data_IF_926633699809
#
_entry.id   IF_926633699809
#
_cell.length_a   1.000
_cell.length_b   1.000
_cell.length_c   1.000
_cell.angle_alpha   90.00
_cell.angle_beta   90.00
_cell.angle_gamma   90.00
#
_symmetry.space_group_name_H-M   'P 1'
#
loop_
_entity.id
_entity.type
_entity.pdbx_description
1 polymer ?
#
# COMPACT_ATOMS: atom_id res chain seq x y z
N UNK A 1 -19.90 -46.45 12.02
CA UNK A 1 -19.04 -45.71 10.39
C UNK A 1 -20.19 -45.14 10.09
N UNK A 2 -20.78 -45.84 8.64
CA UNK A 2 -21.88 -45.48 7.64
C UNK A 2 -23.21 -44.85 8.77
N UNK A 3 -23.46 -45.55 9.89
CA UNK A 3 -24.89 -45.51 9.60
C UNK A 3 -24.99 -44.33 10.79
N UNK A 4 -23.83 -43.93 11.53
CA UNK A 4 -23.85 -42.92 12.37
C UNK A 4 -24.11 -41.58 11.69
N UNK A 5 -23.15 -41.37 10.88
CA UNK A 5 -23.49 -40.26 9.84
C UNK A 5 -24.84 -40.11 8.72
N UNK A 6 -25.69 -41.52 8.96
CA UNK A 6 -27.01 -41.67 8.25
C UNK A 6 -27.48 -40.87 9.24
N UNK A 7 -27.67 -40.89 10.40
CA UNK A 7 -28.57 -40.33 11.18
C UNK A 7 -28.33 -38.74 11.92
N UNK A 8 -26.93 -38.77 11.78
CA UNK A 8 -26.69 -37.10 11.89
C UNK A 8 -26.79 -36.34 10.36
N UNK A 9 -27.38 -36.37 9.43
CA UNK A 9 -28.25 -35.88 8.49
C UNK A 9 -29.78 -35.93 8.93
N UNK A 10 -30.16 -36.65 9.44
CA UNK A 10 -31.53 -36.77 9.39
C UNK A 10 -32.10 -36.18 10.41
N UNK A 11 -31.20 -35.88 11.59
CA UNK A 11 -31.21 -35.20 12.82
C UNK A 11 -31.17 -33.52 11.73
N UNK A 12 -30.28 -33.39 11.40
CA UNK A 12 -30.36 -32.19 10.27
C UNK A 12 -31.60 -31.71 9.72
N UNK A 13 -32.24 -31.98 9.35
CA UNK A 13 -33.56 -32.46 8.94
C UNK A 13 -35.06 -32.30 9.71
N UNK A 14 -34.83 -32.34 11.00
CA UNK A 14 -36.13 -32.88 11.90
C UNK A 14 -35.35 -31.75 12.69
N UNK A 15 -34.85 -30.47 12.83
CA UNK A 15 -34.39 -29.06 13.87
C UNK A 15 -36.03 -28.14 13.88
N UNK A 16 -36.68 -28.22 12.91
CA UNK A 16 -38.36 -27.42 12.30
C UNK A 16 -38.85 -28.38 13.38
N UNK A 17 -38.97 -29.78 12.96
CA UNK A 17 -39.80 -30.88 13.99
C UNK A 17 -39.80 -30.35 14.99
N UNK A 18 -38.48 -30.59 16.26
CA UNK A 18 -38.82 -30.42 17.86
C UNK A 18 -38.80 -29.13 18.40
N UNK A 19 -39.58 -28.01 17.78
CA UNK A 19 -39.98 -27.06 18.05
C UNK A 19 -41.16 -26.94 17.73
N UNK A 20 -41.86 -28.04 16.88
CA UNK A 20 -43.25 -27.76 16.70
C UNK A 20 -44.04 -28.84 17.28
N UNK A 21 -43.28 -29.92 18.00
CA UNK A 21 -43.80 -31.47 18.45
C UNK A 21 -44.11 -31.08 19.82
N UNK A 22 -43.14 -30.43 20.84
CA UNK A 22 -43.68 -29.63 22.15
C UNK A 22 -42.40 -28.56 22.54
N UNK A 23 -43.20 -27.58 22.52
CA UNK A 23 -42.38 -26.08 23.25
C UNK A 23 -42.11 -26.35 25.02
N UNK A 24 -41.55 -27.10 25.35
CA UNK A 24 -40.87 -27.13 26.58
C UNK A 24 -39.60 -26.56 27.21
N UNK A 25 -38.91 -26.27 27.72
CA UNK A 25 -37.60 -25.81 27.93
C UNK A 25 -36.15 -26.31 27.41
N UNK A 26 -36.39 -27.92 28.06
CA UNK A 26 -35.25 -28.72 27.21
C UNK A 26 -35.19 -28.68 25.91
N UNK A 27 -36.42 -29.11 25.38
CA UNK A 27 -36.46 -28.82 23.60
C UNK A 27 -36.08 -27.40 23.03
N UNK A 28 -36.42 -26.16 23.56
CA UNK A 28 -36.14 -25.78 23.13
C UNK A 28 -34.50 -25.12 23.28
N UNK A 29 -33.80 -25.60 24.77
CA UNK A 29 -32.71 -25.28 24.87
C UNK A 29 -31.49 -26.02 24.17
N UNK A 30 -32.30 -27.54 23.30
CA UNK A 30 -31.18 -28.06 22.88
C UNK A 30 -31.28 -27.57 21.40
N UNK A 31 -32.47 -27.27 20.69
CA UNK A 31 -32.42 -26.43 19.72
C UNK A 31 -31.81 -25.33 19.24
N UNK A 32 -31.89 -24.40 20.20
CA UNK A 32 -31.24 -23.55 20.43
C UNK A 32 -29.75 -23.88 20.03
N UNK A 33 -29.09 -24.66 20.58
CA UNK A 33 -27.43 -24.73 20.72
C UNK A 33 -27.20 -26.05 19.96
N UNK A 34 -28.09 -26.21 18.92
CA UNK A 34 -27.67 -27.24 17.66
C UNK A 34 -27.64 -26.01 16.56
N UNK A 35 -28.59 -25.66 16.86
CA UNK A 35 -29.02 -24.50 15.64
C UNK A 35 -29.24 -23.02 16.21
N UNK A 36 -29.15 -21.83 15.87
CA UNK A 36 -29.48 -20.68 16.29
C UNK A 36 -30.32 -20.20 15.78
N UNK A 37 -30.41 -20.52 14.14
CA UNK A 37 -31.66 -19.75 13.54
C UNK A 37 -33.05 -20.74 14.02
N UNK A 38 -33.21 -21.66 15.43
CA UNK A 38 -33.99 -22.75 16.23
C UNK A 38 -34.99 -21.39 16.68
N UNK A 39 -34.22 -20.49 17.10
CA UNK A 39 -34.99 -18.99 17.84
C UNK A 39 -36.22 -18.24 17.10
N UNK A 40 -36.14 -18.23 15.37
CA UNK A 40 -37.03 -17.89 14.58
C UNK A 40 -38.89 -18.45 14.61
N UNK A 41 -38.75 -20.01 15.49
CA UNK A 41 -39.60 -20.96 15.17
C UNK A 41 -40.08 -20.81 16.73
N UNK A 42 -39.68 -20.27 17.67
CA UNK A 42 -40.65 -20.27 18.90
C UNK A 42 -41.54 -19.66 18.94
N UNK A 43 -42.22 -20.22 19.45
CA UNK A 43 -43.83 -19.12 19.73
C UNK A 43 -43.69 -18.94 21.10
N UNK A 44 -43.07 -17.64 21.12
CA UNK A 44 -43.10 -17.15 22.64
C UNK A 44 -44.24 -16.30 23.09
N UNK A 45 -45.40 -16.49 22.95
CA UNK A 45 -46.41 -16.37 23.58
C UNK A 45 -47.06 -17.72 24.31
N UNK A 46 -46.41 -18.81 23.29
CA UNK A 46 -47.33 -20.09 24.27
C UNK A 46 -46.22 -20.71 25.25
N UNK A 47 -44.99 -20.64 24.98
CA UNK A 47 -43.69 -21.14 26.20
C UNK A 47 -43.87 -20.02 27.28
N UNK A 48 -43.99 -18.87 26.83
CA UNK A 48 -44.52 -17.81 27.77
C UNK A 48 -44.98 -18.36 29.53
N UNK A 49 -46.38 -19.10 28.88
CA UNK A 49 -47.15 -19.48 30.27
C UNK A 49 -46.88 -20.82 30.38
N UNK A 50 -45.73 -21.54 29.81
CA UNK A 50 -45.33 -22.96 30.46
C UNK A 50 -44.20 -22.95 30.77
N UNK A 51 -42.99 -22.03 31.16
CA UNK A 51 -41.89 -21.93 31.68
C UNK A 51 -41.76 -21.09 33.04
N UNK A 52 -41.26 -20.88 34.03
CA UNK A 52 -40.88 -20.35 34.93
C UNK A 52 -39.94 -19.14 34.26
N UNK A 53 -40.18 -17.94 34.96
CA UNK A 53 -39.34 -16.62 35.00
C UNK A 53 -37.67 -17.42 34.28
N UNK A 54 -37.09 -18.17 34.94
CA UNK A 54 -35.83 -18.58 35.14
C UNK A 54 -35.45 -19.19 34.08
N UNK A 55 -36.27 -20.12 33.70
CA UNK A 55 -36.29 -20.61 32.24
C UNK A 55 -36.64 -19.84 30.97
N UNK A 56 -37.31 -18.90 31.39
CA UNK A 56 -37.50 -17.97 30.04
C UNK A 56 -35.90 -17.11 29.91
N UNK A 57 -35.64 -16.89 31.37
CA UNK A 57 -34.28 -15.91 30.92
C UNK A 57 -33.26 -17.01 30.75
N UNK A 58 -32.71 -18.33 30.65
CA UNK A 58 -31.75 -19.18 30.36
C UNK A 58 -31.90 -19.45 29.37
N UNK A 59 -33.24 -19.41 28.75
CA UNK A 59 -33.22 -19.77 27.11
C UNK A 59 -33.40 -18.34 26.56
N UNK A 60 -33.38 -17.32 26.50
CA UNK A 60 -33.08 -16.15 26.25
C UNK A 60 -31.80 -16.06 26.11
N UNK A 61 -31.14 -16.22 26.92
CA UNK A 61 -29.03 -15.61 26.99
C UNK A 61 -28.41 -16.93 26.44
N UNK A 62 -29.09 -18.60 26.21
CA UNK A 62 -28.41 -19.17 25.35
C UNK A 62 -28.80 -19.38 24.35
N UNK A 63 -29.75 -18.03 23.56
CA UNK A 63 -29.95 -17.81 22.21
C UNK A 63 -29.49 -16.48 21.87
N UNK A 64 -29.22 -15.47 22.94
CA UNK A 64 -27.90 -14.62 22.16
C UNK A 64 -26.33 -14.90 22.15
N UNK A 65 -26.14 -16.05 23.23
CA UNK A 65 -24.91 -16.04 23.23
C UNK A 65 -24.08 -16.12 22.39
N UNK A 66 -24.36 -17.11 20.95
CA UNK A 66 -22.72 -16.92 19.90
C UNK A 66 -23.31 -15.66 19.00
N UNK A 67 -24.79 -14.96 18.91
CA UNK A 67 -24.74 -14.61 18.15
C UNK A 67 -26.03 -13.25 18.97
N UNK A 68 -25.18 -12.25 19.21
CA UNK A 68 -26.36 -11.11 20.16
C UNK A 68 -27.18 -10.75 19.21
N UNK A 69 -27.43 -10.61 17.95
CA UNK A 69 -28.27 -9.75 17.33
C UNK A 69 -29.19 -11.27 16.92
N UNK A 70 -29.28 -12.06 17.60
CA UNK A 70 -30.56 -13.48 17.52
C UNK A 70 -31.39 -12.42 18.73
N UNK A 71 -31.42 -11.27 19.70
CA UNK A 71 -32.07 -10.67 20.58
C UNK A 71 -33.35 -10.13 19.11
N UNK A 72 -33.39 -9.77 17.97
CA UNK A 72 -33.93 -9.65 17.16
C UNK A 72 -35.53 -10.66 17.37
N UNK A 73 -35.08 -11.73 16.96
CA UNK A 73 -35.84 -13.12 17.06
C UNK A 73 -36.70 -13.59 18.40
N UNK A 74 -36.28 -12.39 19.47
CA UNK A 74 -36.57 -13.30 21.21
C UNK A 74 -37.88 -12.16 21.33
N UNK A 75 -39.19 -12.16 21.29
CA UNK A 75 -40.26 -11.05 21.35
C UNK A 75 -40.41 -10.97 22.59
N UNK A 76 -39.49 -10.46 23.03
CA UNK A 76 -39.42 -9.59 24.82
C UNK A 76 -40.65 -8.98 25.10
N UNK A 77 -41.10 -8.06 23.85
CA UNK A 77 -42.33 -7.54 24.28
C UNK A 77 -43.53 -8.27 25.13
N UNK A 78 -44.14 -9.35 24.47
CA UNK A 78 -44.64 -10.76 24.88
C UNK A 78 -44.07 -11.45 26.13
N UNK A 79 -43.12 -10.96 26.53
CA UNK A 79 -42.14 -11.64 28.02
C UNK A 79 -41.84 -10.58 29.34
N UNK A 80 -41.96 -9.24 28.64
CA UNK A 80 -42.05 -8.33 29.50
C UNK A 80 -42.46 -7.76 30.97
N UNK A 81 -43.71 -8.77 31.23
CA UNK A 81 -44.49 -8.69 32.09
C UNK A 81 -44.63 -10.53 33.18
N UNK A 82 -43.80 -11.27 32.34
CA UNK A 82 -43.13 -12.19 32.86
C UNK A 82 -41.46 -12.32 33.59
N UNK A 83 -40.93 -11.73 32.82
CA UNK A 83 -39.50 -11.57 33.09
C UNK A 83 -39.10 -10.09 34.29
N UNK A 84 -38.34 -10.22 35.56
CA UNK A 84 -38.54 -9.05 36.32
C UNK A 84 -37.35 -8.23 35.13
N UNK A 85 -37.09 -7.07 35.93
CA UNK A 85 -36.53 -6.02 35.22
C UNK A 85 -34.41 -6.57 35.54
N UNK A 86 -34.42 -6.91 36.31
CA UNK A 86 -33.15 -7.76 36.30
C UNK A 86 -32.81 -8.90 35.55
N UNK A 87 -33.60 -9.37 35.43
CA UNK A 87 -33.71 -10.96 34.14
C UNK A 87 -33.70 -10.06 32.74
N UNK A 88 -34.82 -9.10 32.32
CA UNK A 88 -34.26 -8.57 30.83
C UNK A 88 -32.91 -7.73 31.14
N UNK A 89 -32.33 -6.68 32.08
CA UNK A 89 -30.80 -6.58 31.76
C UNK A 89 -29.84 -7.47 31.81
N UNK A 90 -29.97 -8.27 32.33
CA UNK A 90 -29.12 -9.51 32.06
C UNK A 90 -29.32 -10.40 30.36
N UNK A 91 -30.46 -9.97 30.01
CA UNK A 91 -30.56 -10.96 28.90
C UNK A 91 -29.89 -9.43 27.63
N UNK A 92 -30.42 -8.33 27.88
CA UNK A 92 -29.54 -7.33 26.85
C UNK A 92 -28.02 -7.40 27.15
N UNK A 93 -27.56 -7.52 28.41
CA UNK A 93 -26.02 -7.27 28.68
C UNK A 93 -25.68 -8.32 27.62
N UNK A 94 -26.03 -9.65 28.14
CA UNK A 94 -25.26 -10.57 27.15
C UNK A 94 -25.68 -10.50 25.34
N UNK A 95 -26.64 -9.91 24.93
CA UNK A 95 -26.87 -9.51 23.95
C UNK A 95 -25.85 -8.64 23.37
N UNK A 96 -26.02 -7.49 23.79
CA UNK A 96 -25.05 -6.74 23.63
C UNK A 96 -23.76 -6.69 24.10
N UNK A 97 -23.21 -7.44 24.55
CA UNK A 97 -21.59 -7.58 24.80
C UNK A 97 -21.38 -8.23 23.66
N UNK A 98 -22.25 -9.93 22.90
CA UNK A 98 -21.90 -10.50 21.80
C UNK A 98 -21.82 -9.56 20.55
N UNK A 99 -22.76 -8.94 20.46
CA UNK A 99 -22.54 -7.95 19.76
C UNK A 99 -23.09 -6.49 19.97
N UNK A 100 -22.99 -5.38 19.95
CA UNK A 100 -23.02 -4.05 19.99
C UNK A 100 -24.51 -3.65 19.39
N UNK A 101 -24.31 -4.10 18.38
CA UNK A 101 -25.59 -4.22 17.19
C UNK A 101 -26.81 -4.36 17.56
N UNK A 102 -27.07 -5.48 18.49
CA UNK A 102 -28.05 -6.12 19.13
C UNK A 102 -28.67 -4.39 20.13
N UNK A 103 -27.94 -3.60 20.43
CA UNK A 103 -28.86 -2.63 21.08
C UNK A 103 -29.98 -1.91 20.33
N UNK A 104 -29.99 -2.42 18.65
CA UNK A 104 -31.49 -2.01 18.15
C UNK A 104 -32.47 -2.47 18.75
N UNK A 105 -32.55 -4.05 18.81
CA UNK A 105 -33.54 -4.67 19.59
C UNK A 105 -33.96 -4.54 21.10
N UNK A 106 -33.09 -4.00 21.67
CA UNK A 106 -33.26 -3.64 23.50
C UNK A 106 -34.58 -2.52 23.57
N UNK A 107 -35.43 -2.93 24.49
CA UNK A 107 -36.53 -2.08 25.12
C UNK A 107 -35.82 -1.63 26.55
N UNK A 108 -35.91 -0.54 26.44
CA UNK A 108 -35.05 -0.05 27.74
C UNK A 108 -36.70 0.57 28.77
N UNK A 109 -37.94 0.73 28.71
CA UNK A 109 -39.09 0.88 29.34
C UNK A 109 -38.82 0.02 30.37
N UNK A 110 -39.22 0.17 31.68
CA UNK A 110 -39.16 -0.26 33.04
C UNK A 110 -37.36 -0.75 33.51
N UNK A 111 -36.69 -0.15 32.86
CA UNK A 111 -34.69 -0.83 33.30
C UNK A 111 -35.05 0.95 34.18
N UNK A 112 -34.11 0.95 35.06
CA UNK A 112 -33.56 2.17 35.66
C UNK A 112 -32.71 2.87 34.89
N UNK A 113 -32.16 4.21 34.69
CA UNK A 113 -31.19 4.93 34.39
C UNK A 113 -29.70 4.26 34.40
N UNK A 114 -29.63 3.67 35.46
CA UNK A 114 -28.07 3.07 35.39
C UNK A 114 -28.13 2.09 34.59
N UNK A 115 -28.90 1.06 34.47
CA UNK A 115 -29.13 -0.22 33.68
C UNK A 115 -29.01 0.43 32.27
N UNK A 116 -29.37 0.99 32.04
CA UNK A 116 -29.93 1.45 30.64
C UNK A 116 -28.11 2.13 30.28
N UNK A 117 -27.59 3.31 30.76
CA UNK A 117 -26.07 3.48 30.57
C UNK A 117 -25.48 2.64 30.48
N UNK A 118 -25.43 1.37 31.65
CA UNK A 118 -24.52 0.13 31.53
C UNK A 118 -24.65 -0.61 30.12
N UNK A 119 -25.64 -0.69 29.81
CA UNK A 119 -26.29 -1.72 28.64
C UNK A 119 -25.48 -0.60 26.89
N UNK A 120 -25.80 0.83 27.29
CA UNK A 120 -25.17 1.32 26.64
C UNK A 120 -23.43 1.23 26.04
N UNK A 121 -22.96 1.42 27.55
CA UNK A 121 -21.76 1.65 27.69
C UNK A 121 -20.75 -0.21 26.98
N UNK A 122 -21.37 -0.93 27.45
CA UNK A 122 -21.13 -2.41 26.91
C UNK A 122 -21.08 -2.04 25.41
N UNK A 123 -22.45 -1.85 24.75
CA UNK A 123 -22.78 -1.63 23.35
C UNK A 123 -21.85 -0.99 22.85
N UNK A 124 -21.70 0.28 23.00
CA UNK A 124 -20.28 1.07 22.07
C UNK A 124 -19.13 0.91 22.33
N UNK A 125 -18.78 0.03 23.52
CA UNK A 125 -17.17 -0.88 23.81
C UNK A 125 -16.96 -2.12 22.31
N UNK A 126 -18.59 -2.49 22.49
CA UNK A 126 -17.93 -3.67 20.97
C UNK A 126 -18.06 -3.06 19.81
N UNK A 127 -18.97 -1.63 19.65
CA UNK A 127 -19.00 -1.16 18.24
C UNK A 127 -19.92 -0.04 18.24
N UNK A 128 -18.80 0.95 18.15
CA UNK A 128 -18.72 2.55 18.69
C UNK A 128 -19.95 3.06 17.52
N UNK A 129 -20.24 2.46 16.20
CA UNK A 129 -21.45 2.93 15.47
C UNK A 129 -22.67 2.94 16.34
N UNK A 130 -23.12 2.05 16.83
CA UNK A 130 -24.23 2.08 18.05
C UNK A 130 -24.89 2.90 18.29
N UNK A 131 -23.81 4.28 18.78
CA UNK A 131 -24.06 5.58 18.92
C UNK A 131 -25.13 6.53 18.18
N UNK A 132 -24.86 6.25 16.89
CA UNK A 132 -26.57 6.28 16.27
C UNK A 132 -27.52 6.31 16.67
N UNK A 133 -27.41 5.24 17.32
CA UNK A 133 -28.69 4.65 17.70
C UNK A 133 -29.41 5.13 19.51
N UNK A 134 -28.62 5.54 20.04
CA UNK A 134 -28.44 6.40 21.39
C UNK A 134 -28.68 7.70 21.39
N UNK A 135 -29.98 8.10 21.78
CA UNK A 135 -30.83 9.66 21.88
C UNK A 135 -30.35 10.04 23.17
N UNK A 136 -30.18 9.61 24.43
CA UNK A 136 -29.38 9.98 25.51
C UNK A 136 -28.24 10.40 25.73
N UNK A 137 -27.21 10.99 25.41
CA UNK A 137 -25.80 10.26 25.39
C UNK A 137 -25.18 11.05 26.55
N UNK A 138 -24.00 10.94 26.79
CA UNK A 138 -22.95 11.36 27.73
C UNK A 138 -22.02 11.11 27.85
N UNK A 139 -21.26 12.02 28.57
CA UNK A 139 -20.01 11.92 27.67
C UNK A 139 -19.14 10.88 27.53
N UNK A 140 -19.10 10.24 28.69
CA UNK A 140 -18.41 8.37 28.86
C UNK A 140 -19.19 7.55 27.37
N UNK A 141 -20.34 7.58 27.56
CA UNK A 141 -20.89 6.91 26.46
C UNK A 141 -20.04 7.28 24.78
N UNK A 142 -19.92 8.30 24.73
CA UNK A 142 -19.54 9.37 23.42
C UNK A 142 -18.04 8.95 23.32
N UNK A 143 -17.40 8.98 24.57
CA UNK A 143 -15.59 8.87 24.30
C UNK A 143 -15.52 7.39 24.72
N UNK A 144 -16.16 6.68 24.88
CA UNK A 144 -15.73 4.89 24.92
C UNK A 144 -16.42 4.49 23.49
N UNK A 145 -17.18 5.35 22.81
CA UNK A 145 -17.67 5.05 21.01
C UNK A 145 -16.77 5.18 20.15
N UNK A 146 -16.09 7.03 20.55
CA UNK A 146 -14.97 7.29 19.87
C UNK A 146 -13.79 6.65 20.00
N UNK A 147 -13.32 5.82 21.08
CA UNK A 147 -12.22 5.84 21.14
C UNK A 147 -12.02 3.92 20.56
N UNK A 148 -13.27 3.63 20.28
CA UNK A 148 -13.47 2.27 19.72
C UNK A 148 -13.57 2.68 17.78
N UNK A 149 -14.33 3.19 17.38
CA UNK A 149 -14.08 3.93 15.59
C UNK A 149 -13.92 5.14 16.23
N UNK A 150 -13.00 6.41 15.81
CA UNK A 150 -13.14 7.53 15.54
C UNK A 150 -13.86 7.87 14.61
N UNK A 151 -15.05 7.53 13.90
CA UNK A 151 -15.66 8.80 12.99
C UNK A 151 -16.92 8.80 13.61
N UNK A 152 -16.83 7.59 14.85
CA UNK A 152 -18.23 7.95 15.70
C UNK A 152 -18.90 8.91 15.88
N UNK A 153 -17.51 9.81 15.70
CA UNK A 153 -17.71 11.46 16.84
C UNK A 153 -18.99 11.86 15.59
N UNK A 154 -19.08 11.48 14.14
CA UNK A 154 -20.63 12.02 13.55
C UNK A 154 -22.03 11.97 13.94
N UNK A 155 -21.77 11.06 15.25
CA UNK A 155 -23.33 10.08 15.71
C UNK A 155 -22.97 11.27 17.03
N UNK A 156 -22.45 11.77 17.34
CA UNK A 156 -22.55 12.46 18.80
C UNK A 156 -23.76 14.02 18.20
N UNK A 157 -24.83 13.63 19.24
CA UNK A 157 -25.64 15.03 18.89
C UNK A 157 -25.34 16.02 20.22
N UNK A 158 -24.61 17.00 19.03
CA UNK A 158 -23.88 18.35 19.86
C UNK A 158 -25.16 19.44 20.15
N UNK A 159 -26.44 19.29 19.83
CA UNK A 159 -27.75 20.31 20.27
C UNK A 159 -28.16 19.72 21.11
N UNK A 160 -28.20 18.33 21.96
CA UNK A 160 -28.58 18.21 23.24
C UNK A 160 -27.89 17.55 24.29
N UNK A 161 -26.60 17.30 23.54
CA UNK A 161 -25.75 16.88 24.85
C UNK A 161 -25.44 18.14 25.69
N UNK A 162 -25.13 18.38 26.95
CA UNK A 162 -24.45 18.91 27.61
C UNK A 162 -23.66 18.28 28.21
N UNK A 163 -22.25 19.73 27.63
CA UNK A 163 -20.29 18.93 27.49
C UNK A 163 -19.92 20.34 28.09
N UNK A 164 -18.93 20.02 29.03
CA UNK A 164 -17.92 21.68 29.24
C UNK A 164 -16.64 21.57 28.14
N UNK A 165 -16.53 22.93 27.75
CA UNK A 165 -15.74 22.95 26.59
C UNK A 165 -14.42 22.01 26.99
N UNK A 166 -14.47 21.40 28.15
CA UNK A 166 -13.13 20.43 28.12
C UNK A 166 -13.49 19.10 27.79
N UNK A 167 -14.59 18.71 27.93
CA UNK A 167 -15.04 17.20 27.42
C UNK A 167 -15.40 17.31 26.28
N UNK A 168 -15.74 18.57 25.66
CA UNK A 168 -15.68 18.66 23.83
C UNK A 168 -14.51 18.70 23.20
N UNK A 169 -13.43 19.07 24.11
CA UNK A 169 -11.96 19.34 23.23
C UNK A 169 -11.63 17.96 23.24
N UNK A 170 -11.63 17.18 24.44
CA UNK A 170 -11.44 15.88 24.94
C UNK A 170 -11.54 15.01 24.07
N UNK A 171 -12.87 15.00 23.83
CA UNK A 171 -13.56 14.10 22.66
C UNK A 171 -13.12 14.39 21.39
N UNK A 172 -12.87 15.29 20.93
CA UNK A 172 -12.67 15.71 19.39
C UNK A 172 -11.23 15.58 19.46
N UNK A 173 -10.20 15.42 20.79
CA UNK A 173 -8.70 14.80 20.58
C UNK A 173 -8.94 13.65 19.95
N UNK A 174 -9.68 12.70 21.24
CA UNK A 174 -9.61 11.14 20.66
C UNK A 174 -10.15 10.72 19.63
N UNK A 175 -10.68 11.44 18.77
CA UNK A 175 -11.57 10.96 17.90
C UNK A 175 -10.45 11.05 16.73
N UNK A 176 -9.21 12.11 16.64
CA UNK A 176 -8.25 12.63 16.04
C UNK A 176 -7.09 11.69 16.42
N UNK A 177 -6.83 11.17 17.16
CA UNK A 177 -5.12 10.70 17.88
C UNK A 177 -5.23 9.61 17.32
N UNK A 178 -6.13 8.56 16.93
CA UNK A 178 -6.22 7.25 16.35
C UNK A 178 -6.08 7.16 14.56
N UNK A 179 -6.66 8.42 14.65
CA UNK A 179 -6.67 8.39 12.81
C UNK A 179 -7.35 9.79 12.35
N UNK A 180 -5.95 10.68 12.33
CA UNK A 180 -6.07 12.20 12.43
C UNK A 180 -7.06 12.57 11.36
N UNK A 181 -6.96 11.74 9.89
CA UNK A 181 -8.38 12.15 9.20
C UNK A 181 -9.74 12.16 9.47
N UNK A 182 -9.93 11.76 10.56
CA UNK A 182 -11.86 12.20 11.73
C UNK A 182 -11.93 13.53 11.82
N UNK A 183 -10.79 14.27 11.41
CA UNK A 183 -11.17 15.86 11.32
C UNK A 183 -12.40 15.80 10.80
N UNK A 184 -12.77 15.22 9.37
CA UNK A 184 -13.69 15.29 8.23
C UNK A 184 -15.15 14.73 9.19
N UNK A 185 -15.20 14.18 10.11
CA UNK A 185 -16.39 13.95 10.59
C UNK A 185 -16.93 15.13 11.87
N UNK A 186 -15.88 16.00 12.09
CA UNK A 186 -16.22 16.95 13.24
C UNK A 186 -17.09 17.99 12.30
N UNK A 187 -18.26 17.94 12.96
CA UNK A 187 -19.40 19.07 12.86
C UNK A 187 -18.87 20.62 13.29
N UNK A 188 -17.99 20.69 12.63
CA UNK A 188 -17.32 22.51 12.61
C UNK A 188 -18.33 23.47 13.32
N UNK A 189 -19.43 23.82 12.13
CA UNK A 189 -20.26 24.74 12.75
C UNK A 189 -21.04 24.93 13.71
N UNK A 190 -20.85 23.29 14.52
CA UNK A 190 -21.29 23.26 15.57
C UNK A 190 -20.69 23.24 16.51
N UNK A 191 -19.40 23.24 16.74
CA UNK A 191 -18.09 23.22 17.30
C UNK A 191 -17.41 24.53 17.53
N UNK A 192 -17.28 25.00 16.58
CA UNK A 192 -16.37 26.53 16.66
C UNK A 192 -16.32 27.61 17.53
N UNK A 193 -17.75 27.60 17.60
CA UNK A 193 -18.66 28.51 18.95
C UNK A 193 -18.03 28.23 19.82
N UNK A 194 -18.21 26.85 20.16
CA UNK A 194 -18.21 26.14 21.94
C UNK A 194 -16.90 25.89 22.24
N UNK A 195 -15.86 26.08 21.29
CA UNK A 195 -13.93 26.26 21.81
C UNK A 195 -13.68 27.07 21.77
N UNK A 196 -12.36 27.36 22.58
CA UNK A 196 -11.57 28.49 22.34
C UNK A 196 -10.55 28.30 21.30
N UNK A 197 -10.02 29.28 20.59
CA UNK A 197 -8.72 28.94 19.87
C UNK A 197 -7.70 28.12 20.06
N UNK A 198 -7.31 27.79 21.49
CA UNK A 198 -6.03 27.49 22.00
C UNK A 198 -6.44 25.63 21.87
N UNK A 199 -8.00 25.53 22.06
CA UNK A 199 -8.40 24.07 22.06
C UNK A 199 -8.58 23.58 20.83
N UNK A 200 -8.68 24.41 19.32
CA UNK A 200 -9.00 24.49 18.40
C UNK A 200 -7.73 24.00 17.76
N UNK A 201 -6.57 25.07 17.99
CA UNK A 201 -5.08 24.62 17.96
C UNK A 201 -4.45 23.08 17.86
N UNK A 202 -5.12 22.84 19.63
CA UNK A 202 -4.50 21.46 20.25
C UNK A 202 -5.59 20.46 19.46
N UNK A 203 -6.65 20.47 19.05
CA UNK A 203 -6.59 19.30 18.22
C UNK A 203 -6.72 19.36 17.03
N UNK A 204 -6.02 20.24 16.25
CA UNK A 204 -5.55 20.26 15.13
C UNK A 204 -4.18 20.01 14.94
N UNK A 205 -3.22 19.98 15.94
CA UNK A 205 -2.03 19.60 16.06
C UNK A 205 -1.88 18.28 16.40
N UNK A 206 -2.63 17.67 17.30
CA UNK A 206 -2.91 16.24 17.12
C UNK A 206 -3.63 15.34 16.15
N UNK A 207 -4.23 16.05 14.95
CA UNK A 207 -4.57 15.37 14.21
C UNK A 207 -3.55 15.50 12.67
N UNK A 208 -2.67 16.36 13.02
CA UNK A 208 -1.28 16.56 11.77
C UNK A 208 -0.72 15.79 12.51
N UNK A 209 -0.10 15.80 13.66
CA UNK A 209 0.67 14.58 14.21
C UNK A 209 0.77 12.92 13.70
N UNK A 210 -0.81 12.77 14.10
CA UNK A 210 -0.83 11.06 13.60
C UNK A 210 -1.10 10.84 12.07
N UNK A 211 -1.92 11.88 11.43
CA UNK A 211 -1.75 11.83 9.82
C UNK A 211 -1.40 13.70 8.94
N UNK A 212 -0.28 14.03 8.53
CA UNK A 212 0.06 15.03 7.71
C UNK A 212 -0.70 15.77 7.05
N UNK A 213 -1.76 14.41 6.21
CA UNK A 213 -2.93 14.94 5.31
C UNK A 213 -4.00 15.86 5.65
N UNK A 214 -4.08 15.38 7.22
CA UNK A 214 -5.58 16.11 8.02
C UNK A 214 -5.17 17.02 7.69
N UNK A 215 -4.18 18.21 7.37
CA UNK A 215 -3.80 19.73 7.16
C UNK A 215 -5.01 20.10 6.16
N UNK A 216 -5.49 18.97 5.00
CA UNK A 216 -6.13 19.84 3.86
C UNK A 216 -8.13 20.21 4.15
N UNK A 217 -8.23 19.50 5.64
CA UNK A 217 -9.17 19.68 5.92
C UNK A 217 -8.98 21.14 7.19
N UNK A 218 -8.16 21.57 7.59
CA UNK A 218 -7.42 22.56 8.52
C UNK A 218 -7.88 23.98 7.83
N UNK A 219 -8.80 24.44 7.53
CA UNK A 219 -8.87 25.96 7.57
C UNK A 219 -8.14 26.83 7.86
N UNK A 220 -8.22 26.78 9.38
CA UNK A 220 -7.36 28.17 10.11
C UNK A 220 -6.17 27.62 10.17
N UNK A 221 -5.59 27.64 9.31
CA UNK A 221 -3.83 26.86 9.71
C UNK A 221 -2.59 27.91 10.19
N UNK A 222 -2.11 27.56 11.13
CA UNK A 222 -0.39 28.34 11.59
C UNK A 222 0.59 28.05 11.08
N UNK A 223 1.27 28.79 11.34
CA UNK A 223 3.06 27.93 10.72
C UNK A 223 3.63 27.12 11.67
N UNK A 224 3.09 26.93 12.69
CA UNK A 224 3.59 25.76 13.33
C UNK A 224 2.61 24.03 12.94
N UNK A 225 1.81 24.12 13.04
CA UNK A 225 0.60 23.35 11.91
C UNK A 225 1.16 22.42 10.88
N UNK A 226 1.15 23.69 9.99
CA UNK A 226 2.15 23.10 8.71
C UNK A 226 3.25 22.70 8.90
N UNK A 227 4.13 23.09 9.54
CA UNK A 227 5.34 22.48 9.97
C UNK A 227 5.16 21.05 10.34
N UNK A 228 4.17 20.74 11.65
CA UNK A 228 3.84 19.46 11.95
C UNK A 228 3.82 18.60 10.98
N UNK A 229 2.85 19.00 10.12
CA UNK A 229 1.72 18.16 9.32
C UNK A 229 3.41 17.45 8.24
N UNK A 230 3.79 18.85 7.82
CA UNK A 230 4.97 18.10 6.79
C UNK A 230 6.29 17.80 6.91
N UNK A 231 6.87 18.39 8.59
CA UNK A 231 7.61 16.72 9.23
C UNK A 231 6.48 15.73 9.67
N UNK A 232 5.24 15.53 9.40
CA UNK A 232 5.03 14.25 9.21
C UNK A 232 4.61 13.42 7.89
N UNK A 233 4.56 14.56 6.91
CA UNK A 233 4.42 13.51 5.74
C UNK A 233 5.08 14.85 4.51
N UNK A 234 5.85 14.80 3.89
CA UNK A 234 6.36 15.71 3.41
C UNK A 234 5.33 16.47 1.82
N UNK A 235 4.27 15.14 1.63
CA UNK A 235 2.80 15.52 0.82
C UNK A 235 2.14 16.24 1.83
N UNK A 236 2.21 16.76 2.74
CA UNK A 236 0.91 17.62 3.46
C UNK A 236 1.44 19.36 2.44
N UNK A 237 2.48 19.33 1.73
CA UNK A 237 2.75 20.68 1.59
C UNK A 237 2.09 21.44 0.64
N UNK A 238 1.21 20.40 -0.35
CA UNK A 238 0.24 20.54 -1.24
C UNK A 238 -1.23 21.55 -0.61
N UNK A 239 -1.34 21.20 0.67
CA UNK A 239 -2.25 22.02 1.26
C UNK A 239 -1.93 22.57 2.31
N UNK A 240 -0.60 23.58 2.05
CA UNK A 240 -0.22 24.83 2.92
C UNK A 240 -0.71 25.67 2.61
N UNK A 241 -1.31 26.40 3.25
CA UNK A 241 -1.85 28.18 3.05
C UNK A 241 -0.23 29.21 2.93
N UNK A 242 0.27 29.02 2.04
CA UNK A 242 1.41 29.48 1.53
C UNK A 242 1.29 31.18 2.05
N UNK A 243 0.31 32.10 2.38
CA UNK A 243 -0.35 33.34 2.65
C UNK A 243 0.10 33.61 4.27
N UNK A 244 0.15 32.56 4.73
CA UNK A 244 0.40 32.85 5.99
C UNK A 244 2.11 33.00 6.81
N UNK A 245 2.93 32.04 5.85
CA UNK A 245 4.15 31.87 6.19
C UNK A 245 5.28 33.09 5.66
N UNK A 246 6.44 33.38 6.35
CA UNK A 246 7.05 34.44 5.59
C UNK A 246 8.19 33.31 4.44
N UNK A 247 9.17 34.15 3.80
CA UNK A 247 9.88 33.78 3.03
C UNK A 247 10.78 32.35 3.34
N UNK A 248 11.58 33.05 4.51
CA UNK A 248 11.85 31.74 4.81
C UNK A 248 11.47 30.43 5.62
N UNK A 249 10.24 30.64 6.77
CA UNK A 249 9.51 29.47 6.45
C UNK A 249 8.93 28.62 5.52
N UNK A 250 8.33 29.29 4.53
CA UNK A 250 8.73 28.81 2.84
C UNK A 250 9.26 28.46 2.71
N UNK A 251 10.94 28.28 2.57
CA UNK A 251 12.13 27.87 2.12
C UNK A 251 12.35 26.84 3.05
N UNK A 252 12.18 27.05 3.99
CA UNK A 252 12.41 25.64 5.11
C UNK A 252 11.88 24.63 4.85
N UNK A 253 10.56 24.69 5.20
CA UNK A 253 9.41 23.76 4.59
C UNK A 253 9.70 22.76 3.46
N UNK A 254 9.92 23.63 2.47
CA UNK A 254 10.29 23.09 1.07
C UNK A 254 11.88 22.01 1.75
N UNK A 255 12.31 22.75 1.79
CA UNK A 255 14.12 22.12 1.94
C UNK A 255 13.88 20.81 2.92
N UNK A 256 12.86 20.67 3.79
CA UNK A 256 12.90 19.75 4.83
C UNK A 256 12.06 18.66 3.78
N UNK A 257 11.21 18.68 2.90
CA UNK A 257 10.04 18.16 1.80
C UNK A 257 10.73 17.59 1.43
N UNK A 258 11.82 18.18 0.40
CA UNK A 258 12.38 18.03 -0.95
C UNK A 258 13.91 16.78 -0.15
N UNK A 259 14.59 17.35 0.69
CA UNK A 259 15.16 15.75 1.44
C UNK A 259 14.96 14.72 1.85
N UNK A 260 13.40 14.48 1.97
CA UNK A 260 12.62 13.17 2.38
C UNK A 260 12.43 12.43 0.68
N UNK A 261 11.70 13.10 0.01
CA UNK A 261 11.13 12.83 -0.99
C UNK A 261 10.71 13.99 -2.59
N UNK A 262 11.87 13.87 -3.28
CA UNK A 262 12.60 14.61 -4.10
C UNK A 262 11.09 14.58 -5.04
N UNK A 263 10.39 14.06 -5.58
CA UNK A 263 9.02 14.40 -5.81
C UNK A 263 8.78 15.47 -5.69
N UNK A 264 8.53 15.69 -4.25
CA UNK A 264 7.27 17.01 -3.81
C UNK A 264 7.53 18.44 -3.89
N UNK A 265 8.65 18.19 -5.35
CA UNK A 265 9.30 19.06 -6.03
C UNK A 265 8.24 20.04 -6.98
N UNK A 266 7.16 19.03 -7.07
CA UNK A 266 6.12 19.39 -8.06
C UNK A 266 4.79 20.11 -7.23
N UNK A 267 5.13 20.18 -5.75
CA UNK A 267 4.46 21.09 -5.03
C UNK A 267 4.80 22.31 -4.24
N UNK A 268 5.87 22.36 -4.82
CA UNK A 268 6.71 23.64 -4.41
C UNK A 268 6.60 24.50 -5.46
N UNK A 269 5.54 25.98 -5.35
CA UNK A 269 4.95 27.17 -5.83
C UNK A 269 6.21 27.44 -6.72
N UNK A 270 7.05 28.07 -5.50
CA UNK A 270 8.72 29.08 -6.33
C UNK A 270 9.60 28.32 -5.64
N UNK A 271 10.25 27.84 -6.77
CA UNK A 271 11.48 26.56 -7.02
C UNK A 271 12.99 27.86 -7.10
N UNK A 272 13.86 27.35 -6.08
CA UNK A 272 14.97 27.67 -6.10
C UNK A 272 15.81 27.28 -6.34
N UNK A 273 17.06 27.19 -7.47
CA UNK A 273 18.07 26.51 -7.60
C UNK A 273 19.00 25.48 -6.19
N UNK A 274 18.62 25.87 -5.50
CA UNK A 274 18.85 25.15 -3.56
C UNK A 274 18.23 24.16 -3.89
N UNK A 275 16.76 24.40 -3.70
CA UNK A 275 15.30 23.80 -3.65
C UNK A 275 15.50 22.40 -4.88
N UNK A 276 16.13 22.76 -5.72
CA UNK A 276 15.94 21.84 -7.02
C UNK A 276 16.98 20.97 -6.73
N UNK A 277 18.06 21.47 -6.23
CA UNK A 277 19.75 20.79 -6.21
C UNK A 277 19.26 19.37 -5.41
N UNK A 278 18.25 19.96 -3.88
CA UNK A 278 18.66 18.82 -2.63
C UNK A 278 17.57 18.25 -3.45
N UNK A 279 16.47 18.08 -4.34
CA UNK A 279 15.07 17.24 -4.75
C UNK A 279 15.89 16.44 -5.86
N UNK A 280 17.20 16.77 -6.74
CA UNK A 280 17.41 15.92 -7.76
C UNK A 280 18.54 15.39 -6.90
N UNK A 281 19.69 15.38 -5.91
CA UNK A 281 20.34 14.41 -5.19
C UNK A 281 19.58 13.48 -4.21
N UNK A 282 18.28 14.03 -3.84
CA UNK A 282 17.19 12.64 -3.02
C UNK A 282 17.23 11.90 -4.22
N UNK A 283 16.17 12.41 -5.51
CA UNK A 283 16.35 11.75 -6.34
C UNK A 283 15.85 12.19 -7.93
N UNK A 284 16.85 11.62 -8.77
CA UNK A 284 17.18 12.51 -10.15
C UNK A 284 16.10 12.33 -10.69
N UNK A 285 15.27 11.46 -10.86
CA UNK A 285 13.99 11.53 -11.51
C UNK A 285 13.05 12.71 -11.27
N UNK A 286 13.15 13.71 -10.05
CA UNK A 286 12.77 14.74 -9.54
C UNK A 286 13.03 15.93 -10.49
N UNK A 287 13.98 15.90 -11.68
CA UNK A 287 14.15 16.67 -12.45
C UNK A 287 12.80 16.76 -13.72
N UNK A 288 12.25 16.21 -13.72
CA UNK A 288 10.87 16.23 -14.65
C UNK A 288 9.85 17.15 -13.83
N UNK A 289 10.24 17.49 -12.37
CA UNK A 289 9.36 18.62 -11.96
C UNK A 289 10.02 20.11 -11.84
N UNK A 290 11.75 20.38 -12.46
CA UNK A 290 12.60 21.10 -12.14
C UNK A 290 11.48 21.99 -13.27
N UNK A 291 10.97 23.85 -12.92
CA UNK A 291 10.55 24.67 -13.93
C UNK A 291 11.97 24.87 -14.72
N UNK A 292 12.62 25.23 -14.13
CA UNK A 292 14.17 26.13 -14.81
C UNK A 292 15.15 25.01 -14.65
N UNK A 293 15.62 24.32 -15.75
CA UNK A 293 16.86 23.67 -15.93
C UNK A 293 17.98 23.69 -15.70
N UNK A 294 18.58 24.62 -14.91
CA UNK A 294 20.02 24.67 -15.20
C UNK A 294 21.07 23.85 -15.26
N UNK A 295 22.12 23.78 -15.75
CA UNK A 295 22.82 22.96 -16.43
C UNK A 295 23.30 21.85 -14.91
N UNK A 296 23.38 22.60 -13.87
CA UNK A 296 24.39 22.19 -12.62
C UNK A 296 22.79 21.12 -12.08
N UNK A 297 21.71 21.39 -12.09
CA UNK A 297 20.74 20.41 -11.75
C UNK A 297 20.65 19.39 -12.58
N UNK A 298 20.96 19.32 -13.83
CA UNK A 298 20.49 18.42 -14.92
C UNK A 298 21.85 17.48 -14.69
N UNK A 299 23.38 18.41 -14.37
CA UNK A 299 24.33 17.47 -13.88
C UNK A 299 24.10 16.06 -13.08
N UNK A 300 23.30 17.22 -11.75
CA UNK A 300 23.12 16.50 -10.50
C UNK A 300 22.62 15.47 -10.38
N UNK A 301 21.49 15.80 -11.58
CA UNK A 301 19.97 14.83 -11.82
C UNK A 301 20.46 13.25 -12.28
N UNK A 302 21.66 13.61 -13.43
CA UNK A 302 22.14 12.62 -14.24
C UNK A 302 23.04 11.61 -13.76
N UNK A 303 23.59 12.71 -12.48
CA UNK A 303 25.14 11.92 -11.96
C UNK A 303 24.42 11.06 -10.84
N UNK A 304 23.17 11.30 -9.89
CA UNK A 304 22.32 10.51 -9.30
C UNK A 304 21.85 9.40 -10.10
N UNK A 305 21.14 9.62 -10.91
CA UNK A 305 20.42 8.63 -12.31
C UNK A 305 20.52 8.84 -13.40
N UNK A 306 21.20 8.14 -14.19
CA UNK A 306 21.81 8.31 -15.50
C UNK A 306 20.25 8.46 -16.81
N UNK A 307 19.42 7.69 -16.59
CA UNK A 307 18.38 7.67 -16.80
C UNK A 307 17.37 8.65 -16.64
N UNK A 308 17.90 10.06 -15.76
CA UNK A 308 17.48 10.93 -15.75
C UNK A 308 17.31 12.26 -16.76
N UNK A 309 18.51 11.78 -17.65
CA UNK A 309 18.48 12.52 -19.10
C UNK A 309 16.99 12.53 -19.98
N UNK A 310 16.04 11.65 -20.17
CA UNK A 310 15.02 11.52 -20.43
C UNK A 310 14.24 13.06 -20.03
N UNK A 311 14.34 13.29 -18.91
CA UNK A 311 13.95 14.37 -18.43
C UNK A 311 14.59 16.31 -18.51
N UNK A 312 15.74 15.82 -19.39
CA UNK A 312 16.39 16.54 -19.49
C UNK A 312 16.16 17.60 -21.33
N UNK A 313 15.20 18.78 -20.62
CA UNK A 313 15.24 19.66 -22.31
C UNK A 313 15.86 19.92 -23.21
N UNK A 314 17.25 20.52 -22.33
CA UNK A 314 18.28 20.40 -23.35
C UNK A 314 19.53 19.92 -22.95
N UNK A 315 19.99 19.04 -24.17
CA UNK A 315 21.17 17.74 -23.66
C UNK A 315 22.05 18.42 -24.42
N UNK A 316 23.21 18.49 -23.62
CA UNK A 316 24.20 18.85 -24.09
C UNK A 316 25.06 18.05 -23.91
N UNK A 317 26.13 17.88 -24.61
CA UNK A 317 27.64 16.73 -24.78
C UNK A 317 27.97 16.09 -23.00
N UNK A 318 27.80 18.07 -22.36
CA UNK A 318 28.64 17.40 -20.74
C UNK A 318 27.56 16.31 -20.14
N UNK A 319 26.39 16.73 -20.23
CA UNK A 319 25.23 15.74 -19.50
C UNK A 319 25.09 14.98 -19.92
N UNK A 320 24.87 14.52 -21.65
CA UNK A 320 24.67 13.06 -22.14
C UNK A 320 26.37 12.26 -21.51
N UNK A 321 27.50 12.52 -21.87
CA UNK A 321 28.05 12.19 -21.50
C UNK A 321 28.47 11.48 -19.75
N UNK A 322 27.56 12.21 -18.98
CA UNK A 322 27.56 11.86 -17.41
C UNK A 322 26.65 10.90 -17.29
N UNK A 323 25.47 11.04 -18.27
CA UNK A 323 24.46 10.25 -17.98
C UNK A 323 24.93 8.93 -18.52
N UNK A 324 25.30 8.63 -19.00
CA UNK A 324 25.98 7.50 -20.43
C UNK A 324 27.11 6.53 -19.11
N UNK A 325 28.08 7.72 -18.72
CA UNK A 325 29.18 6.98 -17.66
C UNK A 325 28.43 6.64 -16.25
N UNK A 326 27.55 6.88 -15.47
CA UNK A 326 26.65 6.84 -14.45
C UNK A 326 26.04 5.20 -15.26
N UNK A 327 25.57 5.13 -16.31
CA UNK A 327 24.33 4.13 -16.60
C UNK A 327 24.55 4.04 -18.34
N UNK A 328 25.02 3.04 -19.13
CA UNK A 328 25.23 3.57 -20.10
C UNK A 328 24.07 2.90 -21.22
N UNK A 329 22.79 2.53 -20.75
CA UNK A 329 21.65 2.42 -20.99
C UNK A 329 20.69 3.57 -21.16
N UNK A 330 21.54 4.73 -21.06
CA UNK A 330 20.98 6.21 -20.94
C UNK A 330 20.49 6.21 -22.40
N UNK A 331 21.80 6.17 -22.76
CA UNK A 331 22.06 6.44 -24.71
C UNK A 331 20.67 6.18 -25.41
N UNK A 332 19.15 5.56 -24.75
CA UNK A 332 18.46 5.11 -25.41
C UNK A 332 17.39 6.44 -25.17
N UNK A 333 17.92 7.04 -24.58
CA UNK A 333 17.21 8.80 -24.37
C UNK A 333 17.93 10.15 -24.77
N UNK A 334 19.19 9.70 -25.71
CA UNK A 334 20.01 10.42 -25.93
C UNK A 334 19.41 10.91 -27.45
N UNK A 335 19.09 12.32 -27.17
CA UNK A 335 18.58 13.14 -29.00
C UNK A 335 19.83 13.09 -29.83
N UNK A 336 20.59 13.39 -29.81
CA UNK A 336 21.81 13.68 -30.88
C UNK A 336 22.84 12.89 -30.14
N UNK A 337 23.20 12.05 -30.61
CA UNK A 337 24.32 10.78 -30.23
C UNK A 337 25.62 11.50 -30.91
N UNK A 338 26.19 11.46 -30.54
CA UNK A 338 28.09 11.29 -31.18
C UNK A 338 29.05 10.34 -30.99
N UNK A 339 29.81 10.24 -31.70
CA UNK A 339 30.57 9.25 -31.74
C UNK A 339 31.36 8.54 -29.90
N UNK A 340 31.91 9.88 -29.02
CA UNK A 340 32.15 9.76 -27.72
C UNK A 340 31.06 9.56 -27.32
N UNK A 341 30.25 9.91 -26.98
CA UNK A 341 28.66 9.55 -26.53
C UNK A 341 28.80 7.77 -26.50
N UNK A 342 28.51 7.54 -27.56
CA UNK A 342 28.47 6.05 -28.29
C UNK A 342 29.33 4.86 -27.85
N UNK A 343 30.95 5.93 -27.75
CA UNK A 343 31.44 4.80 -27.20
C UNK A 343 31.38 4.68 -25.41
N UNK A 344 31.55 5.80 -24.87
CA UNK A 344 31.58 5.80 -23.63
C UNK A 344 30.25 5.26 -22.73
N UNK A 345 29.06 5.39 -23.77
CA UNK A 345 27.92 4.09 -23.02
C UNK A 345 28.33 2.48 -23.50
N UNK A 346 28.43 2.21 -24.49
CA UNK A 346 29.09 0.82 -24.91
C UNK A 346 29.80 0.45 -23.94
N UNK A 347 31.22 1.34 -23.32
CA UNK A 347 32.12 0.90 -22.34
C UNK A 347 31.66 0.44 -21.02
N UNK A 348 30.45 1.48 -20.80
CA UNK A 348 29.70 1.10 -19.36
C UNK A 348 28.82 0.45 -19.47
N UNK A 349 28.49 -0.13 -20.80
CA UNK A 349 27.56 -1.36 -20.81
C UNK A 349 26.74 -1.80 -22.44
N UNK A 350 28.14 -3.34 -22.63
CA UNK A 350 27.93 -3.28 -24.19
C UNK A 350 26.57 -3.28 -25.00
N UNK A 351 25.12 -3.82 -24.15
CA UNK A 351 23.81 -3.24 -24.37
C UNK A 351 23.26 -2.57 -24.72
N UNK A 352 23.91 -1.55 -24.41
CA UNK A 352 23.75 -0.18 -24.93
C UNK A 352 24.15 -0.40 -26.23
N UNK A 353 24.53 -0.76 -27.32
CA UNK A 353 25.24 -0.83 -28.39
C UNK A 353 23.47 -0.96 -29.57
N UNK A 354 22.20 -1.81 -28.45
CA UNK A 354 21.15 -1.85 -29.25
C UNK A 354 20.26 -0.24 -29.29
N UNK A 355 20.89 0.95 -28.90
CA UNK A 355 20.26 2.10 -28.90
C UNK A 355 20.92 3.05 -29.69
N UNK A 356 22.15 3.02 -30.57
CA UNK A 356 23.00 3.61 -31.05
C UNK A 356 22.04 3.68 -32.58
N UNK A 357 21.79 4.98 -33.21
CA UNK A 357 21.42 5.18 -34.07
C UNK A 357 21.90 4.88 -35.12
N UNK A 358 22.14 3.69 -36.10
CA UNK A 358 22.87 3.50 -37.28
C UNK A 358 23.03 4.41 -38.55
N UNK A 359 22.09 5.50 -38.46
CA UNK A 359 21.93 6.18 -39.44
C UNK A 359 22.77 7.35 -39.70
N UNK A 360 23.20 7.97 -38.18
CA UNK A 360 23.87 8.92 -37.78
C UNK A 360 25.50 8.68 -38.16
N UNK A 361 25.53 7.69 -38.60
CA UNK A 361 27.38 7.18 -38.28
C UNK A 361 27.85 6.51 -39.42
N UNK A 362 29.21 7.19 -39.62
CA UNK A 362 29.70 6.00 -41.07
C UNK A 362 30.13 4.35 -40.60
N UNK A 363 30.06 4.29 -41.78
CA UNK A 363 30.25 2.84 -41.39
C UNK A 363 31.47 2.25 -40.31
N UNK A 364 32.56 3.16 -40.78
CA UNK A 364 33.88 3.12 -39.82
C UNK A 364 33.96 3.10 -38.79
N UNK A 365 32.96 4.43 -37.98
CA UNK A 365 32.72 4.98 -36.98
C UNK A 365 31.69 3.87 -36.42
N UNK A 366 30.77 2.97 -36.89
CA UNK A 366 29.77 1.87 -36.15
C UNK A 366 30.72 0.94 -36.04
N UNK A 367 31.42 0.66 -36.68
CA UNK A 367 32.34 -0.64 -36.63
C UNK A 367 33.53 -0.61 -35.62
N UNK A 368 33.74 0.73 -35.03
CA UNK A 368 34.57 1.08 -34.20
C UNK A 368 33.76 0.75 -32.46
N UNK A 369 32.16 1.41 -32.81
CA UNK A 369 31.42 1.62 -31.34
C UNK A 369 31.19 -0.46 -31.35
N UNK A 370 30.96 -0.88 -32.32
CA UNK A 370 31.01 -2.45 -31.99
C UNK A 370 31.79 -3.15 -31.74
N UNK A 371 32.96 -2.91 -31.94
CA UNK A 371 34.65 -3.60 -30.99
C UNK A 371 34.62 -3.24 -29.95
N UNK A 372 34.40 -1.89 -29.14
CA UNK A 372 33.97 -1.77 -28.08
C UNK A 372 33.25 -1.91 -26.88
N UNK A 373 31.76 -2.18 -27.94
CA UNK A 373 31.04 -3.13 -27.24
C UNK A 373 31.23 -4.52 -26.80
N UNK A 374 31.65 -5.12 -28.15
CA UNK A 374 32.57 -6.84 -27.96
C UNK A 374 33.54 -6.80 -27.28
N UNK A 375 34.10 -5.66 -26.82
CA UNK A 375 35.16 -6.12 -25.61
C UNK A 375 34.14 -5.37 -24.50
N UNK A 376 33.24 -4.95 -24.32
CA UNK A 376 32.46 -4.92 -23.16
C UNK A 376 31.71 -6.34 -22.98
N UNK A 377 31.12 -6.75 -23.25
CA UNK A 377 30.20 -7.80 -23.82
C UNK A 377 30.02 -8.95 -24.84
N UNK A 378 30.90 -9.52 -25.08
CA UNK A 378 31.09 -10.62 -26.91
C UNK A 378 29.97 -11.21 -26.93
N UNK A 379 29.19 -11.45 -26.27
CA UNK A 379 27.82 -11.92 -26.80
C UNK A 379 26.96 -10.84 -27.45
N UNK A 380 27.06 -9.94 -27.57
CA UNK A 380 26.66 -8.49 -28.03
C UNK A 380 27.25 -8.82 -29.39
N UNK A 381 27.85 -9.68 -30.31
CA UNK A 381 28.07 -10.22 -31.69
C UNK A 381 26.64 -10.97 -31.70
N UNK A 382 25.83 -11.30 -31.50
CA UNK A 382 24.79 -12.05 -32.02
C UNK A 382 23.50 -11.18 -32.48
N UNK A 383 23.58 -9.91 -31.89
CA UNK A 383 22.75 -8.60 -32.19
C UNK A 383 23.44 -7.98 -33.61
N UNK A 384 24.81 -7.93 -34.23
CA UNK A 384 24.94 -7.39 -34.88
C UNK A 384 24.90 -8.29 -36.29
N UNK A 385 24.19 -7.15 -37.36
CA UNK A 385 23.67 -8.17 -38.32
C UNK A 385 24.74 -7.87 -39.37
N UNK A 386 25.93 -6.94 -39.78
CA UNK A 386 26.74 -7.20 -40.60
C UNK A 386 28.46 -7.05 -39.59
N UNK A 387 28.17 -8.42 -39.42
CA UNK A 387 29.71 -9.04 -38.35
C UNK A 387 31.06 -8.90 -39.29
N UNK A 388 31.95 -8.50 -38.92
CA UNK A 388 33.68 -8.22 -39.44
C UNK A 388 34.18 -9.06 -39.36
N UNK A 389 35.32 -9.78 -39.66
CA UNK A 389 35.78 -10.70 -39.46
C UNK A 389 36.69 -10.06 -38.26
N UNK A 390 37.07 -8.65 -38.04
CA UNK A 390 37.64 -8.81 -36.90
C UNK A 390 36.91 -8.69 -35.60
N UNK A 391 35.71 -7.96 -36.04
CA UNK A 391 34.65 -8.30 -34.71
C UNK A 391 34.40 -9.78 -34.26
N UNK A 392 34.12 -10.75 -35.04
CA UNK A 392 34.42 -12.00 -35.07
C UNK A 392 35.54 -12.58 -33.95
N UNK A 393 36.67 -12.15 -34.54
CA UNK A 393 38.02 -12.60 -33.87
C UNK A 393 38.15 -12.03 -32.42
N UNK A 394 37.85 -10.46 -32.43
CA UNK A 394 37.68 -10.07 -31.20
C UNK A 394 36.76 -10.34 -30.23
N UNK A 395 35.42 -10.78 -29.97
CA UNK A 395 34.66 -12.13 -29.90
C UNK A 395 34.99 -12.89 -28.85
N UNK A 396 35.68 -13.88 -30.11
CA UNK A 396 35.89 -15.51 -29.57
C UNK A 396 37.18 -15.30 -29.12
N UNK A 397 38.09 -14.38 -28.78
CA UNK A 397 39.36 -14.55 -28.51
C UNK A 397 38.75 -13.89 -26.60
N UNK A 398 38.12 -13.72 -26.40
CA UNK A 398 37.40 -12.77 -25.19
C UNK A 398 36.44 -13.92 -24.63
N UNK A 399 35.59 -14.40 -25.38
CA UNK A 399 35.23 -15.34 -25.16
C UNK A 399 34.69 -16.38 -25.88
N UNK A 400 35.50 -17.24 -26.17
CA UNK A 400 35.22 -18.07 -27.29
C UNK A 400 33.98 -19.07 -27.35
N UNK A 401 33.10 -19.09 -26.48
CA UNK A 401 31.25 -19.86 -26.70
C UNK A 401 30.71 -18.47 -27.59
N UNK A 402 31.21 -17.73 -27.74
CA UNK A 402 30.45 -16.60 -28.82
C UNK A 402 30.77 -17.44 -30.01
N UNK A 403 31.57 -17.80 -30.34
CA UNK A 403 31.87 -18.94 -31.86
C UNK A 403 30.02 -19.27 -32.41
N UNK A 404 29.27 -19.64 -31.36
CA UNK A 404 28.60 -19.84 -31.88
C UNK A 404 27.34 -18.84 -32.58
N UNK A 405 27.58 -17.51 -32.07
CA UNK A 405 27.20 -16.40 -32.28
C UNK A 405 27.58 -15.94 -33.73
N UNK A 406 28.85 -16.38 -34.23
CA UNK A 406 29.62 -16.30 -35.37
C UNK A 406 28.94 -16.59 -36.55
N UNK A 407 28.41 -15.58 -37.72
CA UNK A 407 27.38 -16.07 -38.91
C UNK A 407 28.58 -16.78 -39.49
N UNK A 408 29.58 -15.74 -40.22
CA UNK A 408 30.14 -16.63 -41.13
C UNK A 408 32.13 -16.75 -40.53
N UNK A 409 31.89 -18.29 -40.14
CA UNK A 409 32.96 -19.07 -39.01
C UNK A 409 34.08 -19.54 -40.44
N UNK A 410 35.26 -18.36 -40.24
CA UNK A 410 36.41 -19.18 -41.17
C UNK A 410 37.32 -19.66 -40.54
N UNK A 411 38.58 -20.46 -41.08
CA UNK A 411 39.39 -21.37 -40.04
C UNK A 411 39.93 -20.56 -39.17
N UNK A 412 40.61 -19.52 -39.45
CA UNK A 412 41.11 -18.55 -38.26
C UNK A 412 40.14 -18.31 -36.98
N UNK A 413 38.48 -17.99 -37.61
CA UNK A 413 37.68 -17.59 -36.14
C UNK A 413 37.46 -18.55 -35.22
N UNK A 414 37.65 -20.36 -35.52
CA UNK A 414 37.21 -20.89 -35.34
C UNK A 414 38.67 -21.63 -34.45
N UNK A 415 39.63 -20.99 -35.19
CA UNK A 415 41.08 -21.15 -34.09
C UNK A 415 41.11 -20.88 -33.10
N UNK A 416 40.65 -19.56 -32.87
CA UNK A 416 40.90 -18.69 -31.96
C UNK A 416 39.65 -19.05 -31.01
N UNK A 417 38.68 -18.88 -31.15
CA UNK A 417 37.81 -19.66 -30.20
C UNK A 417 37.78 -20.83 -29.67
N UNK A 418 38.80 -21.82 -30.16
CA UNK A 418 39.05 -23.21 -29.27
C UNK A 418 40.31 -23.15 -29.35
N UNK A 419 41.16 -21.84 -29.32
CA UNK A 419 42.17 -21.81 -28.65
C UNK A 419 42.24 -21.10 -27.66
N UNK A 420 40.89 -20.10 -27.06
CA UNK A 420 40.74 -19.57 -26.02
C UNK A 420 39.79 -20.77 -24.90
N UNK A 421 38.99 -21.02 -25.74
CA UNK A 421 37.79 -22.42 -25.23
C UNK A 421 37.56 -23.22 -26.11
N UNK A 422 38.51 -24.58 -25.75
CA UNK A 422 37.81 -25.73 -26.45
C UNK A 422 37.19 -25.93 -26.61
N UNK A 423 36.16 -25.96 -25.51
CA UNK A 423 34.57 -26.62 -26.10
C UNK A 423 33.79 -25.61 -26.99
N UNK A 424 33.96 -24.70 -27.30
CA UNK A 424 33.58 -24.16 -28.41
C UNK A 424 34.11 -24.82 -29.57
N UNK A 425 34.66 -25.77 -29.94
CA UNK A 425 34.53 -26.93 -30.91
C UNK A 425 33.01 -27.29 -31.66
N UNK A 426 32.24 -27.73 -30.01
CA UNK A 426 30.80 -27.79 -30.33
C UNK A 426 30.03 -27.28 -31.19
N UNK A 427 30.24 -25.95 -31.14
CA UNK A 427 30.03 -24.82 -31.79
C UNK A 427 30.59 -24.37 -33.23
N UNK A 428 30.94 -25.30 -33.74
CA UNK A 428 32.01 -25.18 -35.39
C UNK A 428 30.96 -25.91 -35.99
N UNK A 429 30.27 -25.17 -37.19
CA UNK A 429 29.50 -25.73 -38.52
C UNK A 429 30.26 -26.38 -39.36
N UNK A 430 30.72 -27.69 -38.74
CA UNK A 430 32.04 -28.38 -39.71
C UNK A 430 31.69 -28.84 -41.27
N UNK A 431 30.13 -28.51 -42.06
CA UNK A 431 29.83 -28.10 -43.50
C UNK A 431 30.35 -27.09 -43.91
N UNK A 432 30.12 -25.56 -43.36
CA UNK A 432 30.63 -24.53 -43.78
C UNK A 432 32.11 -24.27 -43.83
N UNK A 433 32.86 -24.72 -42.77
CA UNK A 433 34.47 -24.79 -42.96
C UNK A 433 35.24 -25.63 -43.06
N UNK A 434 36.05 -25.51 -44.16
CA UNK A 434 37.14 -26.14 -44.35
C UNK A 434 38.36 -25.98 -43.54
N UNK A 435 39.37 -26.68 -42.94
CA UNK A 435 40.10 -26.57 -42.04
C UNK A 435 41.45 -27.44 -42.73
N UNK A 436 43.00 -26.51 -42.68
CA UNK A 436 43.82 -27.19 -43.38
C UNK A 436 44.23 -28.22 -42.23
N UNK A 437 44.97 -29.38 -43.30
CA UNK A 437 45.79 -30.78 -42.49
C UNK A 437 46.59 -29.99 -41.21
N UNK A 438 47.18 -29.15 -41.24
CA UNK A 438 47.75 -28.97 -40.31
C UNK A 438 47.04 -28.35 -38.95
N UNK A 439 46.22 -27.37 -39.04
CA UNK A 439 44.97 -26.92 -38.55
C UNK A 439 44.28 -28.17 -37.76
N UNK A 440 43.58 -28.96 -38.65
CA UNK A 440 43.06 -30.26 -37.88
C UNK A 440 43.58 -31.13 -37.00
N UNK A 441 45.49 -31.02 -37.09
CA UNK A 441 45.98 -31.89 -36.21
C UNK A 441 45.80 -31.15 -34.89
N UNK A 442 46.12 -30.31 -34.71
CA UNK A 442 45.88 -28.98 -33.55
C UNK A 442 44.99 -28.91 -33.31
N UNK A 443 43.52 -28.89 -33.63
CA UNK A 443 42.51 -29.14 -32.88
C UNK A 443 42.18 -30.57 -32.54
N UNK A 444 42.72 -31.84 -32.79
CA UNK A 444 42.53 -32.92 -32.44
C UNK A 444 43.65 -32.92 -31.26
N UNK A 445 44.62 -32.32 -31.44
CA UNK A 445 45.06 -32.51 -29.96
C UNK A 445 44.89 -31.50 -28.56
N UNK A 446 44.27 -30.20 -28.61
CA UNK A 446 44.15 -29.75 -28.17
C UNK A 446 42.68 -30.32 -27.41
N UNK A 447 41.58 -31.22 -28.40
CA UNK A 447 40.71 -32.09 -27.90
C UNK A 447 41.19 -32.98 -27.20
N UNK A 448 42.04 -33.78 -27.06
CA UNK A 448 42.17 -35.04 -26.35
C UNK A 448 42.35 -34.43 -24.93
N UNK A 449 43.90 -33.37 -25.01
CA UNK A 449 44.37 -32.78 -23.86
C UNK A 449 42.87 -32.24 -22.91
N UNK A 450 42.20 -32.30 -23.51
CA UNK A 450 40.74 -31.87 -22.18
C UNK A 450 39.93 -32.61 -22.51
N UNK A 451 39.97 -34.09 -22.99
CA UNK A 451 39.46 -35.16 -22.90
C UNK A 451 37.89 -34.71 -23.53
N UNK A 452 38.01 -34.62 -24.23
CA UNK A 452 36.44 -33.81 -25.14
C UNK A 452 36.05 -34.34 -25.84
N UNK A 453 36.65 -36.02 -25.96
CA UNK A 453 36.19 -36.89 -26.90
C UNK A 453 35.68 -38.20 -26.21
#
# INVERSE_FOLDING_TARGET
MKLEKYNLLKIREDYQNLIYVDQNFNNCMEAIKINEESLKFIKWKRIKNRMTSEELEKLCIEGVKYQGLNLEFIDLKQLIDKLSNKQLYNIYTNAVKENGLALKYVILEGLTEIQIKNIFLIAVRQNGDVLQYIKNQSYEICIESVKKYSWAIQYVNWDEINLTKEQICNLCIEAVKKHGGSLIYLKWSRLKDKLSKKQLYEIFLEAVREDGLALKHIKEQTPAICKEAVKQTGYALQYVNWDILSKEQIYNLCIESVKRDGYILGYVKEQTPEICLEAVKQNGYALRYVNNQLDEICLEAVRQNGLAIEFVSEQTDEICLEAVRQNGLSLRYIKVQTEEICIEAVKRNGYALRFVKLDEFSKEQFDEICIEAIHKSPCILQYIENQTEEMCLEAVRRDGKVLKDVENQTEKVCLEAINENPLSFYSIRLKEVKFSKKNLFKIYIKLIKYKLF
#
